data_IF_494601342843
#
_entry.id   IF_494601342843
#
_cell.length_a   1.000
_cell.length_b   1.000
_cell.length_c   1.000
_cell.angle_alpha   90.00
_cell.angle_beta   90.00
_cell.angle_gamma   90.00
#
_symmetry.space_group_name_H-M   'P 1'
#
loop_
_entity.id
_entity.type
_entity.pdbx_description
1 polymer ?
#
# COMPACT_ATOMS: atom_id res chain seq x y z
N UNK A 1 0.45 -22.96 20.58
CA UNK A 1 0.39 -23.03 19.11
C UNK A 1 1.27 -22.09 18.76
N UNK A 2 2.39 -22.72 17.91
CA UNK A 2 3.23 -21.25 17.71
C UNK A 2 3.05 -20.27 16.57
N UNK A 3 2.46 -19.67 17.22
CA UNK A 3 2.08 -17.95 16.04
C UNK A 3 2.66 -18.20 15.15
N UNK A 4 2.77 -18.77 13.93
CA UNK A 4 3.79 -18.68 12.94
C UNK A 4 3.63 -17.27 11.49
N UNK A 5 4.39 -15.69 12.09
CA UNK A 5 4.79 -14.96 11.62
C UNK A 5 5.79 -14.84 10.48
N UNK A 6 4.74 -14.81 8.91
CA UNK A 6 5.96 -15.04 8.32
C UNK A 6 6.17 -13.68 7.16
N UNK A 7 7.60 -13.38 7.23
CA UNK A 7 8.11 -11.97 6.85
C UNK A 7 7.99 -12.15 4.96
N UNK A 8 7.48 -11.32 4.51
CA UNK A 8 8.06 -11.32 2.89
C UNK A 8 8.20 -10.21 2.61
N UNK A 9 8.76 -9.81 1.29
CA UNK A 9 8.81 -8.51 0.51
C UNK A 9 8.24 -8.81 -1.44
N UNK A 10 8.26 -7.57 -1.40
CA UNK A 10 7.90 -7.66 -3.25
C UNK A 10 8.04 -6.36 -3.60
N UNK A 11 8.16 -6.96 -5.25
CA UNK A 11 8.01 -5.36 -5.90
C UNK A 11 7.01 -5.38 -6.92
N UNK A 12 6.21 -4.34 -6.82
CA UNK A 12 5.30 -4.05 -7.56
C UNK A 12 5.46 -2.80 -8.45
N UNK A 13 4.82 -2.92 -9.25
CA UNK A 13 4.95 -2.02 -10.27
C UNK A 13 3.30 -1.26 -10.98
N UNK A 14 2.96 -0.04 -10.15
CA UNK A 14 2.34 0.69 -11.00
C UNK A 14 1.89 2.22 -11.45
N UNK A 15 1.11 2.69 -11.43
CA UNK A 15 0.87 4.23 -12.61
C UNK A 15 0.00 5.09 -11.55
N UNK A 16 0.80 6.24 -11.10
CA UNK A 16 0.14 7.35 -10.90
C UNK A 16 -1.84 7.76 -11.44
N UNK A 17 -2.37 7.32 -11.32
CA UNK A 17 -3.67 7.11 -11.93
C UNK A 17 -4.86 8.58 -11.71
N UNK A 18 -4.44 9.57 -10.04
CA UNK A 18 -5.01 10.40 -10.28
C UNK A 18 -4.31 11.34 -8.79
N UNK A 19 -4.38 12.63 -8.48
CA UNK A 19 -4.02 13.43 -7.56
C UNK A 19 -4.90 14.03 -6.75
N UNK A 20 -5.43 13.29 -5.24
CA UNK A 20 -6.33 14.23 -4.81
C UNK A 20 -5.77 14.87 -3.17
N UNK A 21 -6.54 15.69 -2.66
CA UNK A 21 -6.75 16.10 -1.34
C UNK A 21 -7.39 15.40 -0.48
N UNK A 22 -6.86 14.72 0.85
CA UNK A 22 -7.89 14.17 2.11
C UNK A 22 -7.34 14.76 3.20
N UNK A 23 -8.21 15.63 4.15
CA UNK A 23 -7.56 16.38 5.02
C UNK A 23 -6.72 17.17 5.33
N UNK A 24 -6.55 18.00 4.08
CA UNK A 24 -5.39 19.01 3.66
C UNK A 24 -4.07 18.18 3.53
N UNK A 25 -3.93 17.09 3.20
CA UNK A 25 -2.69 16.73 2.83
C UNK A 25 -2.77 16.05 1.58
N UNK A 26 -2.02 16.02 0.52
CA UNK A 26 -2.23 15.22 -0.91
C UNK A 26 -1.68 14.13 -0.94
N UNK A 27 -2.44 13.18 -1.46
CA UNK A 27 -2.49 11.96 -2.43
C UNK A 27 -1.99 11.86 -3.30
N UNK A 28 -1.45 10.80 -3.94
CA UNK A 28 -1.52 10.41 -5.09
C UNK A 28 -2.13 8.71 -5.04
N UNK A 29 -3.12 8.40 -5.97
CA UNK A 29 -3.55 6.76 -6.35
C UNK A 29 -2.71 6.13 -7.27
N UNK A 30 -2.70 5.13 -7.00
CA UNK A 30 -1.83 4.27 -7.91
C UNK A 30 -2.13 3.29 -8.23
N UNK A 31 -2.33 2.60 -9.37
CA UNK A 31 -3.49 1.52 -9.71
C UNK A 31 -2.25 0.23 -9.72
N UNK A 32 -1.99 -0.57 -9.05
CA UNK A 32 -1.45 -1.93 -8.55
C UNK A 32 -2.51 -2.70 -9.03
N UNK A 33 -2.44 -3.42 -10.56
CA UNK A 33 -3.43 -4.33 -10.93
C UNK A 33 -3.38 -5.73 -10.37
N UNK A 34 -4.66 -5.85 -9.51
CA UNK A 34 -6.06 -5.49 -9.68
C UNK A 34 -6.66 -4.46 -8.25
N UNK A 35 -5.99 -4.16 -7.79
CA UNK A 35 -5.81 -3.16 -6.42
C UNK A 35 -5.08 -1.82 -6.92
N UNK A 36 -5.53 -0.66 -6.09
CA UNK A 36 -4.50 0.65 -6.26
C UNK A 36 -4.30 0.91 -4.62
N UNK A 37 -3.33 1.93 -4.02
CA UNK A 37 -2.62 2.44 -3.01
C UNK A 37 -2.93 3.59 -3.36
N UNK A 38 -3.96 4.07 -2.14
CA UNK A 38 -3.40 5.83 -1.03
C UNK A 38 -1.77 6.30 -0.92
N UNK A 39 -0.88 6.57 -1.30
CA UNK A 39 0.69 7.60 -1.26
C UNK A 39 0.47 9.05 -0.67
N UNK A 40 0.56 9.36 0.24
CA UNK A 40 1.03 10.43 0.60
C UNK A 40 2.23 11.08 -0.33
N UNK A 41 2.10 12.23 -1.10
CA UNK A 41 2.39 12.76 -2.69
C UNK A 41 3.62 13.32 -1.74
N UNK A 42 4.32 13.83 -0.58
CA UNK A 42 5.99 13.48 0.27
C UNK A 42 6.09 12.56 0.25
N UNK A 43 5.94 11.77 -0.28
CA UNK A 43 7.34 10.13 -0.13
C UNK A 43 6.94 10.08 -1.44
N UNK A 44 7.09 10.58 -2.46
CA UNK A 44 7.47 11.01 -3.62
C UNK A 44 8.27 12.13 -3.89
N UNK A 45 9.31 12.17 -4.55
CA UNK A 45 10.38 13.14 -5.06
C UNK A 45 9.79 14.37 -5.46
N UNK A 46 8.60 13.73 -6.99
CA UNK A 46 8.11 14.39 -7.71
C UNK A 46 6.74 13.42 -7.73
N UNK A 47 5.57 14.07 -8.45
CA UNK A 47 4.50 12.65 -8.92
C UNK A 47 3.56 13.41 -9.79
N UNK A 48 3.58 12.66 -10.92
CA UNK A 48 2.84 12.95 -12.13
C UNK A 48 1.52 11.71 -12.38
N UNK A 49 0.65 12.25 -13.38
CA UNK A 49 -0.17 11.58 -13.25
C UNK A 49 0.43 10.85 -14.89
N UNK A 50 0.05 9.89 -14.85
CA UNK A 50 0.56 8.46 -16.00
C UNK A 50 2.02 7.89 -15.76
N UNK A 51 2.70 8.68 -14.63
CA UNK A 51 4.02 7.98 -13.74
C UNK A 51 4.15 6.87 -13.67
N UNK A 52 4.70 6.07 -14.10
CA UNK A 52 4.88 4.32 -13.75
C UNK A 52 5.98 4.44 -12.45
N UNK A 53 5.99 4.06 -11.56
CA UNK A 53 6.17 4.09 -10.19
C UNK A 53 6.80 2.45 -9.83
N UNK A 54 8.08 1.86 -9.42
CA UNK A 54 8.17 0.80 -8.91
C UNK A 54 8.28 0.86 -7.00
N UNK A 55 7.63 0.01 -6.77
CA UNK A 55 7.25 -0.07 -5.59
C UNK A 55 7.78 -1.40 -4.73
N UNK A 56 8.90 -0.74 -3.97
CA UNK A 56 9.34 -2.00 -2.67
C UNK A 56 7.98 -2.09 -1.46
N UNK A 57 7.69 -3.22 -1.25
CA UNK A 57 6.89 -3.40 0.00
C UNK A 57 7.52 -4.33 0.48
N UNK A 58 7.24 -4.47 2.11
CA UNK A 58 7.42 -5.15 3.62
C UNK A 58 6.46 -5.47 3.72
N UNK A 59 5.95 -6.90 3.60
CA UNK A 59 4.48 -7.12 4.29
C UNK A 59 4.61 -8.36 5.19
N UNK A 60 3.26 -8.55 6.17
CA UNK A 60 3.71 -9.51 6.89
C UNK A 60 2.53 -10.49 7.07
N UNK A 61 2.37 -11.24 6.76
CA UNK A 61 1.12 -12.50 7.10
C UNK A 61 0.97 -13.23 8.56
N UNK A 62 -0.12 -12.73 8.97
CA UNK A 62 -0.01 -13.47 10.12
C UNK A 62 -1.45 -14.19 9.98
N UNK A 63 -1.95 -15.10 10.77
CA UNK A 63 -2.63 -16.10 11.03
C UNK A 63 -4.09 -15.17 11.83
N UNK A 64 -5.31 -14.87 11.52
CA UNK A 64 -6.14 -13.88 12.44
C UNK A 64 -7.52 -15.17 13.36
N UNK A 65 -6.81 -16.45 13.34
CA UNK A 65 -8.26 -16.99 13.87
C UNK A 65 -7.90 -17.25 15.59
N UNK A 66 -7.00 -16.15 16.57
CA UNK A 66 -7.57 -16.08 17.52
C UNK A 66 -7.07 -14.54 17.76
N UNK A 67 -7.42 -13.56 16.76
CA UNK A 67 -7.27 -11.95 16.74
C UNK A 67 -8.44 -11.40 17.53
N UNK A 68 -8.23 -11.34 18.69
CA UNK A 68 -9.42 -10.74 19.99
C UNK A 68 -10.14 -9.98 19.34
N UNK A 69 -9.50 -8.71 18.12
CA UNK A 69 -10.28 -7.65 17.16
C UNK A 69 -11.49 -8.41 16.26
N UNK A 70 -11.49 -9.64 16.15
CA UNK A 70 -12.64 -10.10 15.19
C UNK A 70 -13.66 -10.85 15.38
N UNK A 71 -13.46 -11.69 17.22
CA UNK A 71 -14.38 -12.11 17.67
C UNK A 71 -15.64 -10.87 19.06
N UNK A 72 -15.36 -9.92 18.28
CA UNK A 72 -16.47 -8.76 18.93
C UNK A 72 -17.01 -8.24 17.67
#
# INVERSE_FOLDING_TARGET
MSDSISKYQAILHGEIIETFENQGKQFAKISIAPTFLDIPIGTLNEAHLVEKLKLEVNFLIEDIENDPFWES
#
